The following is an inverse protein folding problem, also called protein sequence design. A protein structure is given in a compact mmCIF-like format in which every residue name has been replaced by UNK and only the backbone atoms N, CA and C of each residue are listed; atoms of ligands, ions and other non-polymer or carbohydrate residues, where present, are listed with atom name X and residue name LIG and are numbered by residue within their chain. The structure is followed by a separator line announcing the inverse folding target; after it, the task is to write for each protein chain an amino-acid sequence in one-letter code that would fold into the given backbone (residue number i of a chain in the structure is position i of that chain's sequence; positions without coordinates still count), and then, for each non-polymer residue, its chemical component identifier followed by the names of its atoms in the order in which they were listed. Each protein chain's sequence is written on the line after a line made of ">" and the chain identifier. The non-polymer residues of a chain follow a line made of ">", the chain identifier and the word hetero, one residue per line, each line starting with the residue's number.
data_IF_255790259192
#
_entry.id   IF_255790259192
#
_cell.length_a   1.000
_cell.length_b   1.000
_cell.length_c   1.000
_cell.angle_alpha   90.00
_cell.angle_beta   90.00
_cell.angle_gamma   90.00
#
_symmetry.space_group_name_H-M   'P 1'
#
loop_
_entity.id
_entity.type
_entity.pdbx_description
1 polymer ?
#
# COMPACT_ATOMS: atom_id res chain seq x y z
N UNK A 1 6.90 9.06 -12.32
CA UNK A 1 6.19 8.10 -12.01
C UNK A 1 5.80 7.83 -10.76
N UNK A 2 5.09 7.22 -10.41
CA UNK A 2 4.47 7.04 -8.34
C UNK A 2 4.72 5.63 -8.59
N UNK A 3 5.68 5.05 -8.27
CA UNK A 3 5.46 3.11 -8.34
C UNK A 3 6.41 2.95 -7.34
N UNK A 4 6.27 1.76 -6.42
CA UNK A 4 6.74 1.37 -5.18
C UNK A 4 7.45 0.14 -5.87
N UNK A 5 9.20 0.49 -5.19
CA UNK A 5 9.97 -1.01 -5.96
C UNK A 5 9.88 -1.74 -4.37
N UNK A 6 10.07 -2.88 -4.28
CA UNK A 6 10.61 -4.18 -3.52
C UNK A 6 11.38 -5.11 -4.07
N UNK A 7 11.90 -5.08 -3.70
CA UNK A 7 12.84 -6.80 -4.35
C UNK A 7 12.26 -7.63 -2.98
N UNK A 8 12.22 -7.67 -1.51
CA UNK A 8 11.45 -8.64 -1.09
C UNK A 8 10.24 -8.56 -0.45
N UNK A 9 9.42 -9.50 0.06
CA UNK A 9 8.68 -9.46 0.48
C UNK A 9 8.27 -8.82 1.77
N UNK A 10 6.92 -8.18 2.32
CA UNK A 10 6.62 -7.17 2.91
C UNK A 10 5.55 -7.55 3.20
N UNK A 11 5.54 -7.48 4.96
CA UNK A 11 3.78 -8.00 5.46
C UNK A 11 4.11 -9.42 6.49
N UNK A 12 3.02 -10.49 6.56
CA UNK A 12 2.86 -11.24 7.03
C UNK A 12 3.84 -12.52 7.27
N UNK A 13 4.34 -12.86 7.53
CA UNK A 13 5.72 -13.80 7.11
C UNK A 13 6.91 -13.29 6.01
N UNK A 14 7.02 -12.24 6.05
CA UNK A 14 7.98 -11.48 5.24
C UNK A 14 9.37 -11.17 5.54
N UNK A 15 10.30 -10.52 5.07
CA UNK A 15 11.87 -10.04 5.45
C UNK A 15 11.53 -8.53 6.12
N UNK A 16 10.72 -7.77 6.18
CA UNK A 16 10.14 -6.68 5.99
C UNK A 16 11.27 -5.82 6.77
N UNK A 17 12.29 -5.77 5.87
CA UNK A 17 13.63 -4.87 5.91
C UNK A 17 12.23 -3.27 5.94
N UNK A 18 13.86 -2.60 6.81
CA UNK A 18 13.16 -1.24 7.50
C UNK A 18 12.43 -0.53 6.14
N UNK A 19 13.42 -0.38 4.77
CA UNK A 19 13.12 0.33 3.75
C UNK A 19 11.93 -0.01 3.04
N UNK A 20 11.70 -1.28 2.78
CA UNK A 20 10.56 -1.45 1.69
C UNK A 20 9.42 -1.28 2.72
N UNK A 21 9.40 -1.51 4.22
CA UNK A 21 8.20 -1.33 5.03
C UNK A 21 7.60 0.13 4.90
N UNK A 22 8.71 1.01 4.99
CA UNK A 22 8.63 2.71 5.00
C UNK A 22 7.87 3.02 3.52
N UNK A 23 8.34 2.47 2.45
CA UNK A 23 7.88 2.36 1.16
C UNK A 23 6.23 1.98 1.51
N UNK A 24 6.09 0.58 1.90
CA UNK A 24 4.59 0.54 1.70
C UNK A 24 3.85 1.40 2.69
N UNK A 25 4.24 1.62 3.72
CA UNK A 25 3.56 2.06 4.49
C UNK A 25 3.46 3.81 4.05
N UNK A 26 4.33 4.03 3.55
CA UNK A 26 3.76 5.49 2.65
C UNK A 26 2.75 5.62 1.45
N UNK A 27 3.16 4.43 0.82
CA UNK A 27 2.14 4.24 -0.52
C UNK A 27 0.41 4.23 0.38
N UNK A 28 0.47 2.87 1.15
CA UNK A 28 -0.55 2.62 2.08
C UNK A 28 -1.55 3.77 2.93
N UNK A 29 -0.44 5.04 3.15
CA UNK A 29 -0.96 6.38 3.60
C UNK A 29 -1.51 7.45 2.13
N UNK A 30 -0.88 7.00 0.84
CA UNK A 30 -1.69 7.65 -0.44
C UNK A 30 -3.03 7.02 -0.95
N UNK A 31 -2.45 5.70 -0.41
CA UNK A 31 -3.40 4.52 -0.90
C UNK A 31 -5.03 4.51 -0.05
N UNK A 32 -5.08 5.47 1.26
CA UNK A 32 -5.88 5.31 2.24
C UNK A 32 -7.57 6.10 2.04
N UNK A 33 -6.99 6.48 1.00
CA UNK A 33 -8.59 7.19 0.47
C UNK A 33 -9.25 6.27 -0.62
N UNK A 34 -8.32 5.05 -0.22
CA UNK A 34 -9.45 3.91 -1.26
C UNK A 34 -10.08 2.96 -0.33
N UNK A 35 -9.20 3.05 0.83
CA UNK A 35 -9.55 1.85 1.59
C UNK A 35 -10.27 2.59 2.75
N UNK A 36 -11.29 1.54 3.53
CA UNK A 36 -12.17 2.39 4.65
C UNK A 36 -11.44 3.32 5.95
N UNK A 37 -11.75 4.46 6.00
CA UNK A 37 -11.40 5.26 6.99
C UNK A 37 -10.58 4.61 8.05
N UNK A 38 -9.45 4.04 7.46
CA UNK A 38 -8.32 3.28 9.08
C UNK A 38 -7.50 4.75 8.99
N UNK A 39 -7.25 5.10 10.65
CA UNK A 39 -6.32 5.79 11.16
C UNK A 39 -4.52 5.86 10.51
N UNK A 40 -4.12 7.35 10.06
CA UNK A 40 -2.99 7.14 9.33
C UNK A 40 -2.01 6.07 9.68
N UNK A 41 -0.81 5.81 8.81
CA UNK A 41 -0.01 4.60 9.43
C UNK A 41 0.77 5.33 9.51
N UNK A 42 1.71 5.49 10.89
CA UNK A 42 3.09 5.65 11.45
C UNK A 42 4.02 5.10 10.27
N UNK A 43 4.94 5.75 9.59
CA UNK A 43 5.62 5.56 8.76
C UNK A 43 7.22 5.43 9.25
N UNK A 44 7.55 4.16 10.34
CA UNK A 44 8.74 4.00 11.17
C UNK A 44 9.50 2.60 10.24
N UNK A 45 9.11 1.99 9.39
CA UNK A 45 9.80 1.13 9.01
C UNK A 45 9.54 0.09 9.61
N UNK A 46 8.29 0.16 10.24
CA UNK A 46 8.46 -1.44 11.63
C UNK A 46 7.41 -2.07 11.29
N UNK A 47 7.13 -2.92 11.44
CA UNK A 47 5.67 -4.10 11.32
C UNK A 47 5.48 -3.80 12.92
N UNK A 48 6.65 -4.09 13.95
CA UNK A 48 6.17 -4.27 15.28
C UNK A 48 6.74 -6.11 15.26
N UNK A 49 6.90 -6.28 16.69
CA UNK A 49 7.22 -7.79 17.36
C UNK A 49 6.31 -9.11 16.69
N UNK A 50 5.05 -8.75 16.50
CA UNK A 50 4.03 -9.39 15.97
C UNK A 50 3.42 -8.85 14.85
N UNK A 51 3.44 -8.93 13.84
CA UNK A 51 3.16 -8.76 12.42
C UNK A 51 1.82 -9.28 12.34
N UNK A 52 1.08 -10.10 12.53
CA UNK A 52 -0.24 -10.30 12.71
C UNK A 52 -1.20 -8.76 13.34
N UNK A 53 -0.54 -8.57 14.30
CA UNK A 53 -1.67 -7.36 15.31
C UNK A 53 -0.91 -5.71 14.72
N UNK A 54 -0.34 -5.81 13.75
CA UNK A 54 0.63 -4.72 12.90
C UNK A 54 -0.84 -3.74 12.04
N UNK A 55 -1.16 -2.27 12.35
CA UNK A 55 -1.72 -1.86 11.86
C UNK A 55 -1.29 -1.75 10.28
N UNK A 56 0.17 -1.48 10.31
CA UNK A 56 0.28 -2.68 8.55
C UNK A 56 -0.17 -3.35 8.09
N UNK A 57 0.04 -4.82 8.93
CA UNK A 57 -0.54 -5.69 8.12
C UNK A 57 -1.86 -5.91 7.82
N UNK A 58 -3.11 -5.10 8.80
CA UNK A 58 -4.80 -4.77 8.85
C UNK A 58 -4.64 -4.10 7.55
N UNK A 59 -3.85 -2.68 7.38
CA UNK A 59 -4.09 -2.14 6.39
C UNK A 59 -3.52 -2.94 4.89
N UNK A 60 -2.74 -3.78 4.35
CA UNK A 60 -2.60 -4.66 3.53
C UNK A 60 -3.77 -5.46 3.69
N UNK A 61 -3.92 -6.10 4.52
CA UNK A 61 -5.31 -7.22 3.97
C UNK A 61 -6.20 -5.99 3.59
N UNK A 62 -6.56 -5.40 4.34
CA UNK A 62 -7.88 -4.26 3.49
C UNK A 62 -7.63 -3.65 2.10
N UNK A 63 -6.37 -3.18 2.02
CA UNK A 63 -6.49 -2.99 0.75
C UNK A 63 -6.33 -3.81 -0.66
N UNK A 64 -5.71 -5.67 0.29
CA UNK A 64 -6.14 -6.78 -0.76
C UNK A 64 -7.55 -7.19 -0.62
N UNK A 65 -8.27 -7.32 0.25
CA UNK A 65 -9.56 -7.33 -0.22
C UNK A 65 -10.33 -5.88 -0.84
N UNK A 66 -10.07 -4.41 -0.88
CA UNK A 66 -10.75 -3.79 -1.27
C UNK A 66 -10.33 -3.45 -2.90
N UNK A 67 -9.16 -3.25 -3.00
CA UNK A 67 -8.09 -2.85 -3.92
C UNK A 67 -7.97 -3.84 -4.96
N UNK A 68 -7.42 -5.46 -4.49
CA UNK A 68 -7.12 -6.29 -5.27
C UNK A 68 -8.22 -7.61 -5.58
N UNK A 69 -9.29 -7.34 -4.98
CA UNK A 69 -10.48 -8.00 -4.79
C UNK A 69 -10.87 -9.23 -4.38
N UNK A 70 -9.04 -9.40 -3.21
CA UNK A 70 -8.60 -10.94 -2.72
C UNK A 70 -9.82 -11.36 -1.91
N UNK A 71 -10.71 -12.50 -2.17
CA UNK A 71 -11.28 -12.88 -1.13
C UNK A 71 -11.03 -13.50 0.44
N UNK A 72 -9.91 -13.93 0.46
CA UNK A 72 -8.67 -14.15 1.78
C UNK A 72 -7.30 -13.29 1.53
N UNK A 73 -7.19 -12.31 2.14
CA UNK A 73 -6.49 -11.39 1.88
C UNK A 73 -5.13 -11.90 3.00
N UNK A 74 -4.45 -12.00 2.63
CA UNK A 74 -3.07 -13.35 3.51
C UNK A 74 -2.24 -11.59 4.06
N UNK A 75 -2.42 -10.45 3.79
CA UNK A 75 -1.31 -9.25 4.51
C UNK A 75 0.19 -9.71 4.27
N UNK A 76 0.35 -10.09 3.26
CA UNK A 76 1.72 -9.91 2.24
C UNK A 76 1.69 -9.40 1.05
N UNK A 77 2.71 -8.60 0.53
CA UNK A 77 3.00 -8.07 -0.63
C UNK A 77 4.19 -8.81 -0.62
N UNK A 78 4.11 -9.32 -1.93
CA UNK A 78 5.33 -10.09 -2.69
C UNK A 78 5.80 -9.13 -3.92
N UNK A 79 7.08 -9.35 -4.07
CA UNK A 79 7.96 -8.43 -5.20
C UNK A 79 7.56 -8.99 -6.11
N UNK A 80 7.09 -8.05 -7.46
CA UNK A 80 6.15 -8.78 -8.42
C UNK A 80 5.09 -8.95 -8.55
N UNK A 81 4.62 -9.36 -7.12
CA UNK A 81 3.14 -10.55 -6.73
C UNK A 81 2.06 -9.10 -7.39
N UNK A 82 0.74 -10.30 -7.00
CA UNK A 82 -0.35 -9.43 -7.83
C UNK A 82 -1.00 -7.86 -6.94
N UNK A 83 -0.30 -7.85 -5.67
CA UNK A 83 -0.60 -6.85 -4.77
C UNK A 83 0.35 -5.74 -5.46
N UNK A 84 1.44 -5.81 -5.49
CA UNK A 84 2.14 -5.10 -5.65
C UNK A 84 2.02 -4.67 -7.26
N UNK A 85 1.73 -5.01 -8.03
CA UNK A 85 1.25 -4.56 -9.59
C UNK A 85 -0.17 -3.42 -9.19
N UNK A 86 -0.85 -4.38 -8.67
CA UNK A 86 -2.07 -3.23 -8.21
C UNK A 86 -2.01 -1.77 -7.30
N UNK A 87 -1.22 -2.02 -6.40
CA UNK A 87 -0.51 -0.95 -5.83
C UNK A 87 0.08 0.34 -6.98
N UNK A 88 0.79 -0.08 -7.44
CA UNK A 88 1.44 0.43 -8.85
C UNK A 88 0.15 1.36 -9.42
N UNK A 89 -0.75 0.40 -10.31
CA UNK A 89 -1.56 0.46 -10.91
C UNK A 89 -2.09 1.77 -10.53
N UNK A 90 -2.60 1.67 -8.88
CA UNK A 90 -3.73 3.14 -8.51
C UNK A 90 -2.38 4.41 -7.99
N UNK A 91 -1.41 4.14 -7.37
CA UNK A 91 -0.81 4.85 -7.52
C UNK A 91 -0.34 6.04 -8.35
N UNK A 92 -0.37 5.33 -9.98
CA UNK A 92 -0.42 5.74 -11.18
C UNK A 92 -1.72 6.44 -11.69
N UNK A 93 -2.60 5.63 -11.66
CA UNK A 93 -4.13 6.36 -11.60
C UNK A 93 -4.47 7.47 -10.78
N UNK A 94 -3.19 7.67 -9.11
CA UNK A 94 -3.88 8.83 -8.33
C UNK A 94 -3.05 9.66 -9.09
N UNK A 95 -1.61 9.60 -9.90
CA UNK A 95 -1.49 11.11 -10.43
C UNK A 95 -1.77 11.51 -11.54
N UNK A 96 -2.05 10.51 -12.60
CA UNK A 96 -3.31 10.85 -13.63
C UNK A 96 -4.39 11.72 -13.39
N UNK A 97 -5.07 11.22 -12.27
CA UNK A 97 -6.27 11.95 -11.68
C UNK A 97 -5.98 13.33 -10.87
N UNK A 98 -5.32 13.14 -10.21
CA UNK A 98 -4.37 14.45 -9.58
C UNK A 98 -4.23 15.55 -10.66
N UNK A 99 -3.34 15.25 -12.13
CA UNK A 99 -3.15 15.86 -13.03
C UNK A 99 -4.27 16.48 -13.69
N UNK A 100 -5.30 15.56 -13.83
CA UNK A 100 -6.54 16.26 -14.70
C UNK A 100 -7.48 17.03 -13.95
N UNK A 101 -7.83 16.69 -12.61
CA UNK A 101 -8.37 17.65 -11.75
C UNK A 101 -7.08 19.26 -11.82
N UNK A 102 -6.43 19.15 -11.54
CA UNK A 102 -5.14 20.33 -11.71
C UNK A 102 -5.63 21.24 -12.67
N UNK A 103 -6.09 20.56 -14.38
CA UNK A 103 -6.45 20.95 -15.53
C UNK A 103 -7.81 21.74 -15.72
N UNK A 104 -8.40 20.97 -14.57
CA UNK A 104 -9.97 21.09 -14.34
C UNK A 104 -10.49 22.44 -13.41
N UNK A 105 -9.13 23.15 -13.13
CA UNK A 105 -9.73 24.31 -12.11
C UNK A 105 -9.68 25.88 -12.83
N UNK A 106 -8.78 25.53 -13.83
CA UNK A 106 -8.47 26.82 -14.63
C UNK A 106 -9.78 27.51 -15.91
N UNK A 107 -10.81 26.75 -15.43
CA UNK A 107 -11.93 27.13 -16.73
C UNK A 107 -12.51 27.92 -15.65
#
# INVERSE_FOLDING_TARGET
>A
MSAIRITQSVGLGGVNTPAYVKTVQTALNKLLKLISPTKVLVVDGRLGSRPESSNTVAAIKQLQSKVVGMVRPDGKIDPNGRTHKKINEKLAGLALLSKVKSLQLCQ
#
